data_IF_465726700595
#
_entry.id   IF_465726700595
#
_cell.length_a   1.000
_cell.length_b   1.000
_cell.length_c   1.000
_cell.angle_alpha   90.00
_cell.angle_beta   90.00
_cell.angle_gamma   90.00
#
_symmetry.space_group_name_H-M   'P 1'
#
loop_
_entity.id
_entity.type
_entity.pdbx_description
1 polymer ?
#
# COMPACT_ATOMS: atom_id res chain seq x y z
N UNK A 1 15.74 0.92 4.16
CA UNK A 1 16.75 0.82 4.19
C UNK A 1 17.59 2.35 3.71
N UNK A 2 18.48 2.59 4.65
CA UNK A 2 19.61 4.11 4.34
C UNK A 2 19.22 3.89 2.18
N UNK A 3 19.25 4.57 1.48
CA UNK A 3 19.78 4.67 0.09
C UNK A 3 18.05 4.41 -1.01
N UNK A 4 17.64 4.02 0.04
CA UNK A 4 16.03 3.63 -0.45
C UNK A 4 15.79 4.87 -1.30
N UNK A 5 15.24 3.98 -2.78
CA UNK A 5 14.15 5.43 -3.41
C UNK A 5 12.83 5.39 -3.68
N UNK A 6 11.82 5.88 -2.52
CA UNK A 6 10.72 6.57 -2.35
C UNK A 6 9.79 7.07 -3.25
N UNK A 7 8.81 6.00 -3.40
CA UNK A 7 7.39 6.78 -3.87
C UNK A 7 6.57 6.93 -2.72
N UNK A 8 5.81 8.38 -2.39
CA UNK A 8 4.82 8.25 -1.20
C UNK A 8 3.33 8.34 -2.17
N UNK A 9 2.16 7.58 -1.81
CA UNK A 9 1.22 8.23 -2.62
C UNK A 9 0.22 8.79 -1.74
N UNK A 10 -1.04 9.58 -2.18
CA UNK A 10 -1.90 10.84 -1.41
C UNK A 10 -2.60 10.31 -0.75
N UNK A 11 -2.79 10.88 0.85
CA UNK A 11 -3.58 10.42 1.81
C UNK A 11 -3.00 10.46 2.91
N UNK A 12 -3.60 10.45 4.40
CA UNK A 12 -3.24 10.88 5.53
C UNK A 12 -2.29 9.20 5.99
N UNK A 13 -2.09 8.42 5.57
CA UNK A 13 -1.35 7.14 5.94
C UNK A 13 0.49 7.34 5.84
N UNK A 14 0.42 7.60 4.01
CA UNK A 14 1.72 8.08 3.42
C UNK A 14 2.08 9.41 4.03
N UNK A 15 2.03 9.95 4.56
CA UNK A 15 1.85 11.45 4.85
C UNK A 15 2.72 11.44 6.33
N UNK A 16 1.75 10.56 7.14
CA UNK A 16 2.66 10.30 8.27
C UNK A 16 3.32 9.21 8.19
N UNK A 17 3.64 8.58 7.38
CA UNK A 17 5.05 7.43 7.56
C UNK A 17 6.10 8.66 7.11
N UNK A 18 5.94 9.45 6.15
CA UNK A 18 7.04 10.41 5.68
C UNK A 18 7.53 11.18 6.74
N UNK A 19 6.67 12.04 7.77
CA UNK A 19 6.79 12.29 8.80
C UNK A 19 7.77 11.88 9.77
N UNK A 20 7.15 10.54 9.99
CA UNK A 20 8.30 9.69 10.34
C UNK A 20 9.53 9.49 10.30
N UNK A 21 9.75 9.13 8.98
CA UNK A 21 11.25 9.28 8.29
C UNK A 21 11.84 10.23 8.28
N UNK A 22 10.92 11.26 7.79
CA UNK A 22 11.88 12.65 8.38
C UNK A 22 12.53 12.43 9.56
N UNK A 23 11.74 12.45 10.70
CA UNK A 23 12.39 12.10 12.07
C UNK A 23 13.04 11.14 12.44
N UNK A 24 13.36 10.02 11.40
CA UNK A 24 14.03 8.48 11.36
C UNK A 24 15.60 8.95 11.27
N UNK A 25 16.61 7.90 11.53
CA UNK A 25 17.97 7.79 11.54
C UNK A 25 17.83 7.31 10.14
N UNK A 26 17.17 7.62 8.87
CA UNK A 26 17.51 7.01 7.86
C UNK A 26 17.73 8.31 6.88
N UNK A 27 19.21 8.14 6.26
CA UNK A 27 20.00 8.56 5.25
C UNK A 27 19.87 7.96 3.66
N UNK A 28 20.49 8.90 2.85
CA UNK A 28 20.87 9.04 1.58
C UNK A 28 19.72 8.52 0.84
N UNK A 29 18.27 9.09 0.78
CA UNK A 29 17.59 8.43 0.47
C UNK A 29 16.90 9.15 -0.90
N UNK A 30 16.19 8.72 -1.43
CA UNK A 30 16.40 8.86 -3.47
C UNK A 30 14.39 9.13 -3.31
N UNK A 31 14.09 10.07 -4.45
CA UNK A 31 12.67 10.03 -4.92
C UNK A 31 12.60 10.46 -6.28
N UNK A 32 11.80 9.00 -6.94
CA UNK A 32 11.13 8.92 -7.69
C UNK A 32 9.82 8.97 -7.86
N UNK A 33 8.63 9.61 -8.09
CA UNK A 33 7.43 9.65 -8.02
C UNK A 33 6.50 10.66 -9.24
N UNK A 34 5.18 10.38 -9.05
CA UNK A 34 4.22 11.18 -10.07
C UNK A 34 3.80 12.28 -9.03
N UNK A 35 3.71 12.28 -7.68
CA UNK A 35 2.91 13.28 -7.03
C UNK A 35 4.49 13.97 -5.99
N UNK A 36 5.14 14.86 -5.87
CA UNK A 36 5.66 15.33 -4.79
C UNK A 36 4.83 15.59 -3.16
N UNK A 37 4.47 15.10 -2.81
CA UNK A 37 3.34 15.07 -1.13
C UNK A 37 4.03 16.00 -0.32
N UNK A 38 3.23 16.18 0.54
CA UNK A 38 4.25 17.59 1.26
C UNK A 38 5.61 16.70 2.58
N UNK A 39 5.02 15.34 2.55
CA UNK A 39 6.03 14.46 3.83
C UNK A 39 7.38 14.49 2.44
N UNK A 40 7.63 14.73 1.86
CA UNK A 40 8.61 15.13 0.46
C UNK A 40 9.45 16.23 1.36
N UNK A 41 8.87 17.56 1.32
CA UNK A 41 9.34 18.68 1.65
C UNK A 41 10.07 18.13 3.26
N UNK A 42 9.26 17.85 4.36
CA UNK A 42 9.82 17.42 5.66
C UNK A 42 10.78 16.30 5.72
N UNK A 43 10.86 15.33 4.70
CA UNK A 43 12.22 14.64 4.75
C UNK A 43 13.43 15.05 4.07
N UNK A 44 13.09 16.52 2.99
CA UNK A 44 14.35 16.80 2.27
C UNK A 44 14.66 18.07 3.25
N UNK A 45 13.93 19.12 4.25
CA UNK A 45 14.29 20.14 5.15
C UNK A 45 15.51 18.88 6.03
N UNK A 46 15.11 18.02 6.49
CA UNK A 46 15.54 17.20 7.32
C UNK A 46 16.88 16.68 6.94
N UNK A 47 17.67 17.33 5.73
CA UNK A 47 18.38 17.06 4.70
C UNK A 47 18.77 15.45 4.97
N UNK A 48 17.92 14.08 4.55
CA UNK A 48 18.11 13.07 4.67
C UNK A 48 17.85 12.28 2.92
N UNK A 49 17.66 13.54 2.29
CA UNK A 49 17.35 12.72 0.22
C UNK A 49 18.64 13.61 -0.06
N UNK A 50 19.27 12.60 -0.73
CA UNK A 50 20.67 12.90 -1.71
C UNK A 50 20.20 12.22 -3.16
N UNK A 51 19.69 11.37 -2.95
CA UNK A 51 19.65 10.64 -4.61
C UNK A 51 20.99 10.34 -4.74
N UNK A 52 22.12 10.10 -3.46
CA UNK A 52 23.21 9.42 -3.90
C UNK A 52 23.60 8.09 -4.76
N UNK A 53 22.68 7.36 -4.23
CA UNK A 53 22.14 5.69 -4.48
C UNK A 53 21.69 5.27 -5.55
N UNK A 54 20.95 6.41 -6.15
CA UNK A 54 20.16 6.00 -7.07
C UNK A 54 20.54 5.35 -8.26
N UNK A 55 20.12 4.71 -9.44
CA UNK A 55 20.59 4.06 -10.38
C UNK A 55 20.32 5.13 -11.10
N UNK A 56 19.21 5.83 -11.82
CA UNK A 56 18.20 6.75 -12.18
C UNK A 56 18.47 8.36 -12.13
N UNK A 57 18.97 8.94 -12.78
CA UNK A 57 19.03 10.89 -12.02
C UNK A 57 19.35 10.74 -10.77
N UNK A 58 20.43 9.88 -10.84
CA UNK A 58 21.78 10.23 -9.57
C UNK A 58 22.18 11.26 -9.36
N UNK A 59 21.70 11.52 -7.74
CA UNK A 59 21.90 12.97 -7.32
C UNK A 59 20.42 13.94 -7.23
N UNK A 60 19.02 13.77 -7.97
CA UNK A 60 18.30 14.27 -8.32
C UNK A 60 16.84 13.39 -7.68
N UNK A 61 15.91 14.33 -7.12
CA UNK A 61 14.63 13.87 -6.89
C UNK A 61 13.91 14.39 -7.90
N UNK A 62 13.27 12.99 -8.11
CA UNK A 62 12.83 13.12 -9.73
C UNK A 62 11.07 13.11 -9.40
N UNK A 63 10.36 14.26 -9.38
CA UNK A 63 9.04 14.49 -10.31
C UNK A 63 9.18 15.22 -11.50
N UNK A 64 8.41 14.22 -12.22
CA UNK A 64 8.17 14.20 -13.55
C UNK A 64 6.94 14.04 -14.16
N UNK A 65 6.79 13.73 -16.07
CA UNK A 65 5.68 13.51 -16.52
C UNK A 65 5.44 11.52 -16.36
N UNK A 66 4.32 11.84 -16.61
CA UNK A 66 3.51 10.28 -15.93
C UNK A 66 4.64 8.97 -16.69
N UNK A 67 4.46 9.40 -18.09
CA UNK A 67 5.01 8.54 -18.84
C UNK A 67 6.77 8.14 -18.80
N UNK A 68 7.61 8.94 -17.64
CA UNK A 68 8.57 8.59 -17.23
C UNK A 68 8.50 8.25 -15.56
N UNK A 69 8.07 9.08 -14.96
CA UNK A 69 7.65 8.20 -13.68
C UNK A 69 7.12 7.29 -13.22
N UNK A 70 6.10 7.03 -14.15
CA UNK A 70 5.17 5.73 -13.89
C UNK A 70 5.90 4.83 -14.55
N UNK A 71 6.79 4.78 -15.99
CA UNK A 71 7.27 3.67 -16.33
C UNK A 71 7.93 2.57 -15.24
N UNK A 72 7.11 1.10 -15.55
CA UNK A 72 7.67 0.29 -14.60
C UNK A 72 8.88 -0.20 -14.63
N UNK A 73 9.81 -0.26 -16.00
CA UNK A 73 10.99 -0.30 -16.37
C UNK A 73 12.06 0.54 -15.38
N UNK A 74 11.67 2.16 -15.71
CA UNK A 74 12.59 3.27 -14.87
C UNK A 74 12.20 2.95 -13.15
N UNK A 75 11.41 2.85 -12.66
CA UNK A 75 11.00 2.01 -11.29
C UNK A 75 11.90 1.04 -10.52
N UNK A 76 11.51 -0.33 -11.77
CA UNK A 76 12.16 -1.32 -11.36
C UNK A 76 13.93 -1.56 -11.71
N UNK A 77 14.29 -0.38 -12.25
CA UNK A 77 15.98 -0.34 -12.32
C UNK A 77 16.46 0.63 -11.66
N UNK A 78 15.39 1.25 -10.41
CA UNK A 78 15.58 1.94 -8.77
C UNK A 78 16.09 0.78 -8.05
N UNK A 79 17.03 0.25 -7.68
CA UNK A 79 17.54 -0.88 -6.24
C UNK A 79 16.76 -0.51 -5.06
N UNK A 80 16.08 -0.94 -4.01
CA UNK A 80 15.41 -1.16 -2.63
C UNK A 80 14.58 0.36 -3.22
N UNK A 81 13.68 0.25 -4.20
CA UNK A 81 12.74 0.90 -4.57
C UNK A 81 11.36 0.66 -3.13
N UNK A 82 10.81 2.06 -2.63
CA UNK A 82 9.51 1.44 -1.78
C UNK A 82 8.75 2.25 -2.22
N UNK A 83 7.20 2.04 -1.69
CA UNK A 83 6.28 2.36 -2.52
C UNK A 83 4.96 2.34 -1.21
N UNK A 84 4.83 3.37 -1.05
CA UNK A 84 4.07 3.33 0.06
C UNK A 84 2.89 4.45 -0.30
N UNK A 85 1.49 3.40 -0.57
CA UNK A 85 0.04 4.37 -1.22
C UNK A 85 -1.11 3.47 -0.28
N UNK A 86 -2.17 4.67 0.20
CA UNK A 86 -3.39 4.35 0.42
C UNK A 86 -4.38 3.14 0.07
N UNK A 87 -5.40 2.78 0.67
CA UNK A 87 -6.57 2.15 0.10
C UNK A 87 -8.22 2.34 0.83
N UNK A 88 -8.66 2.38 0.01
CA UNK A 88 -9.97 2.48 0.73
C UNK A 88 -10.56 1.13 1.80
N UNK A 89 -10.01 0.18 0.82
CA UNK A 89 -10.48 -1.13 1.48
C UNK A 89 -10.04 -2.13 0.74
N UNK A 90 -10.37 -3.39 1.36
CA UNK A 90 -9.69 -4.55 1.02
C UNK A 90 -10.43 -5.95 1.00
N UNK A 91 -10.59 -6.96 0.06
CA UNK A 91 -11.06 -8.13 0.86
C UNK A 91 -9.97 -9.31 1.02
N UNK A 92 -11.03 -10.55 1.01
CA UNK A 92 -10.03 -11.20 1.85
C UNK A 92 -9.50 -12.43 0.81
N UNK A 93 -9.75 -11.61 -0.86
CA UNK A 93 -8.72 -12.69 -1.59
C UNK A 93 -7.91 -11.37 -1.76
N UNK A 94 -7.65 -10.59 -1.83
CA UNK A 94 -6.54 -9.24 -1.46
C UNK A 94 -6.75 -8.45 -2.49
N UNK A 95 -7.83 -7.91 -3.46
CA UNK A 95 -8.40 -7.41 -4.10
C UNK A 95 -8.16 -5.93 -3.15
N UNK A 96 -8.01 -4.39 -4.14
CA UNK A 96 -7.79 -3.80 -3.19
C UNK A 96 -8.50 -2.64 -4.38
N UNK A 97 -8.93 -1.76 -3.27
CA UNK A 97 -9.90 -0.86 -4.05
C UNK A 97 -9.46 0.72 -3.02
N UNK A 98 -8.71 1.57 -4.10
CA UNK A 98 -8.22 2.76 -3.57
C UNK A 98 -9.24 4.34 -4.24
N UNK A 99 -10.60 3.86 -5.07
CA UNK A 99 -10.86 4.88 -5.86
C UNK A 99 -12.37 5.14 -5.64
N UNK A 100 -13.00 4.35 -4.74
CA UNK A 100 -14.39 4.24 -4.89
C UNK A 100 -15.20 3.82 -3.42
N UNK A 101 -15.87 4.31 -3.49
CA UNK A 101 -16.82 3.87 -1.75
C UNK A 101 -18.04 3.40 -2.69
N UNK A 102 -18.12 1.88 -2.80
CA UNK A 102 -19.34 1.39 -3.52
C UNK A 102 -19.50 1.69 -5.01
N UNK A 103 -20.10 1.95 -5.38
CA UNK A 103 -20.61 2.77 -6.67
C UNK A 103 -20.12 4.04 -7.03
N UNK A 104 -19.91 4.80 -5.86
CA UNK A 104 -19.67 6.29 -5.85
C UNK A 104 -17.99 6.54 -5.84
N UNK A 105 -17.41 6.99 -7.21
CA UNK A 105 -16.39 7.33 -7.22
C UNK A 105 -15.36 8.32 -6.87
N UNK A 106 -14.17 8.20 -5.72
CA UNK A 106 -14.03 9.41 -4.83
C UNK A 106 -12.69 9.55 -5.50
N UNK A 107 -12.01 8.77 -6.01
CA UNK A 107 -10.49 9.33 -6.75
C UNK A 107 -10.31 8.27 -7.92
N UNK A 108 -9.28 8.93 -9.02
CA UNK A 108 -8.38 8.28 -10.22
C UNK A 108 -7.95 7.08 -9.66
N UNK A 109 -7.78 6.37 -10.81
CA UNK A 109 -6.59 5.11 -10.79
C UNK A 109 -4.91 5.48 -9.90
N UNK A 110 -4.57 7.01 -11.09
CA UNK A 110 -2.91 7.46 -10.66
C UNK A 110 -2.14 6.31 -11.35
N UNK A 111 -0.92 6.35 -10.44
CA UNK A 111 0.08 5.34 -11.01
C UNK A 111 -0.15 4.56 -9.60
N UNK A 112 -1.28 4.14 -9.11
CA UNK A 112 -0.38 3.28 -8.00
C UNK A 112 -0.60 1.61 -8.07
N UNK A 113 -0.81 1.11 -9.26
CA UNK A 113 -0.39 0.05 -10.09
C UNK A 113 0.78 0.06 -10.56
N UNK A 114 1.06 1.10 -11.59
CA UNK A 114 2.53 0.87 -12.13
C UNK A 114 3.96 1.32 -11.30
N UNK A 115 3.78 2.00 -10.14
CA UNK A 115 4.75 1.58 -8.51
C UNK A 115 4.79 0.64 -7.72
N UNK A 116 3.37 -0.38 -7.59
CA UNK A 116 3.14 -1.76 -6.54
C UNK A 116 4.32 -2.36 -7.82
N UNK A 117 3.90 -2.78 -8.96
CA UNK A 117 4.37 -3.98 -9.95
C UNK A 117 6.01 -3.27 -9.77
N UNK A 118 6.30 -1.97 -10.53
CA UNK A 118 8.11 -1.56 -10.55
C UNK A 118 8.70 -1.43 -8.91
N UNK A 119 8.18 -1.47 -7.64
CA UNK A 119 8.41 -1.65 -6.90
C UNK A 119 8.59 -3.22 -6.57
N UNK A 120 7.57 -4.11 -6.27
CA UNK A 120 7.96 -5.53 -6.34
C UNK A 120 9.28 -5.96 -7.25
N UNK A 121 9.09 -5.09 -8.73
CA UNK A 121 10.25 -5.62 -9.66
C UNK A 121 11.89 -5.24 -9.39
N UNK A 122 11.96 -4.28 -8.77
CA UNK A 122 13.13 -3.39 -8.14
C UNK A 122 14.32 -4.99 -6.99
N UNK A 123 15.18 -4.53 -7.19
CA UNK A 123 15.91 -5.40 -6.38
C UNK A 123 16.21 -5.16 -5.32
N UNK A 124 15.49 -5.50 -4.34
CA UNK A 124 15.07 -5.04 -2.87
C UNK A 124 14.20 -4.37 -2.34
N UNK A 125 13.13 -4.04 -3.46
CA UNK A 125 11.83 -3.20 -3.46
C UNK A 125 10.72 -4.00 -2.60
N UNK A 126 10.19 -3.16 -2.39
CA UNK A 126 8.76 -3.25 -1.85
C UNK A 126 7.82 -1.67 -2.10
N UNK A 127 6.77 -2.59 -2.20
CA UNK A 127 5.41 -1.97 -2.32
C UNK A 127 4.55 -2.34 -0.85
N UNK A 128 4.08 -0.76 -0.52
CA UNK A 128 3.08 -0.96 0.49
C UNK A 128 1.70 -0.55 0.38
N UNK A 129 0.75 -1.23 0.88
CA UNK A 129 -0.63 -0.78 0.48
C UNK A 129 -1.16 -0.42 2.16
N UNK A 130 -1.27 0.59 2.30
CA UNK A 130 -1.95 1.04 4.04
C UNK A 130 -3.46 1.29 4.40
N UNK A 131 -3.88 0.88 5.40
CA UNK A 131 -4.98 1.85 5.47
C UNK A 131 -5.62 1.12 7.05
N UNK A 132 -6.77 2.17 7.61
CA UNK A 132 -6.73 2.12 8.93
C UNK A 132 -7.81 1.01 8.93
N UNK A 133 -7.25 -0.28 9.90
CA UNK A 133 -8.85 -1.32 9.69
C UNK A 133 -9.91 -0.97 9.98
N UNK A 134 -10.34 -0.49 10.29
CA UNK A 134 -12.26 0.32 9.86
C UNK A 134 -11.60 1.58 10.11
N UNK A 135 -13.40 2.13 9.99
CA UNK A 135 -13.85 3.63 9.95
C UNK A 135 -14.93 3.64 10.39
N UNK A 136 -15.25 4.91 10.87
CA UNK A 136 -16.69 5.20 11.50
C UNK A 136 -17.60 5.56 10.61
N UNK A 137 -18.95 5.10 9.87
CA UNK A 137 -19.78 5.14 8.96
C UNK A 137 -20.79 6.52 9.82
N UNK A 138 -20.33 7.41 8.93
CA UNK A 138 -21.54 8.44 9.55
C UNK A 138 -23.04 8.51 9.44
N UNK A 139 -23.44 7.62 8.30
CA UNK A 139 -24.84 7.28 7.66
C UNK A 139 -25.55 5.66 8.42
N UNK A 140 -24.49 5.01 8.98
CA UNK A 140 -25.21 4.07 10.04
C UNK A 140 -24.50 4.43 11.09
N UNK A 141 -23.85 5.23 12.11
CA UNK A 141 -23.67 5.46 12.93
C UNK A 141 -23.04 4.38 13.69
N UNK A 142 -22.43 3.59 13.05
CA UNK A 142 -20.87 2.13 13.45
C UNK A 142 -19.69 1.99 12.75
N UNK A 143 -19.32 1.34 13.31
CA UNK A 143 -17.60 1.13 13.13
C UNK A 143 -17.82 0.49 12.25
N UNK A 144 -17.46 0.18 11.10
CA UNK A 144 -16.98 -1.22 9.51
C UNK A 144 -16.07 -1.41 9.28
N UNK A 145 -15.51 -1.78 9.01
CA UNK A 145 -14.04 -3.05 9.04
C UNK A 145 -14.00 -2.49 7.25
N UNK A 146 -12.16 -2.10 6.91
CA UNK A 146 -12.33 -1.56 5.59
C UNK A 146 -11.22 -2.98 5.29
N UNK A 147 -11.12 -4.12 5.96
CA UNK A 147 -10.99 -5.62 5.46
C UNK A 147 -12.20 -6.23 5.04
N UNK A 148 -12.46 -6.60 4.48
CA UNK A 148 -13.97 -7.08 3.71
C UNK A 148 -13.79 -8.16 3.47
N UNK A 149 -14.93 -9.14 3.77
CA UNK A 149 -14.98 -10.41 2.61
C UNK A 149 -15.07 -10.59 1.39
N UNK A 150 -15.74 -9.51 0.74
CA UNK A 150 -15.71 -9.46 -0.51
C UNK A 150 -15.70 -7.82 -1.20
N UNK A 151 -15.48 -6.99 -1.53
CA UNK A 151 -15.17 -6.21 -2.33
C UNK A 151 -16.95 -5.42 -2.44
N UNK A 152 -17.67 -4.28 -1.91
CA UNK A 152 -18.65 -3.53 -2.10
C UNK A 152 -18.78 -3.76 -3.62
N UNK A 153 -20.23 -4.06 -4.03
CA UNK A 153 -20.52 -4.23 -5.22
C UNK A 153 -20.15 -3.09 -5.72
N UNK A 154 -19.58 -3.22 -6.87
CA UNK A 154 -19.45 -2.00 -7.76
C UNK A 154 -18.51 -0.48 -7.64
N UNK A 155 -17.57 -1.11 -6.44
CA UNK A 155 -16.55 -1.07 -6.17
C UNK A 155 -15.35 -1.75 -7.29
N UNK A 156 -13.93 -0.47 -7.34
CA UNK A 156 -13.56 -0.19 -8.45
C UNK A 156 -12.03 -1.02 -7.91
N UNK A 157 -11.24 -1.97 -8.79
CA UNK A 157 -10.34 -2.60 -7.97
C UNK A 157 -9.13 -1.84 -9.01
N UNK A 158 -8.35 -0.97 -7.96
CA UNK A 158 -7.15 -0.41 -7.88
C UNK A 158 -6.14 -1.34 -8.23
N UNK A 159 -5.43 -2.70 -7.26
CA UNK A 159 -4.70 -3.29 -7.34
C UNK A 159 -5.77 -4.92 -7.19
N UNK A 160 -5.01 -5.63 -8.44
CA UNK A 160 -5.25 -6.54 -8.50
C UNK A 160 -4.68 -8.05 -7.49
N UNK A 161 -5.50 -8.89 -7.11
CA UNK A 161 -4.44 -9.55 -5.97
C UNK A 161 -3.61 -10.42 -6.79
N UNK A 162 -3.23 -10.74 -7.46
CA UNK A 162 -1.78 -10.96 -8.03
C UNK A 162 -0.96 -9.95 -7.83
N UNK A 163 -0.76 -8.74 -7.81
CA UNK A 163 0.19 -7.24 -7.75
C UNK A 163 0.40 -6.93 -6.00
N UNK A 164 -0.78 -7.32 -5.49
CA UNK A 164 -0.69 -7.02 -4.17
C UNK A 164 0.78 -7.40 -2.96
N UNK A 165 1.58 -6.53 -2.98
CA UNK A 165 2.67 -7.29 -2.00
C UNK A 165 2.45 -7.33 -0.53
N UNK A 166 2.67 -5.97 -0.13
CA UNK A 166 2.31 -6.31 1.60
C UNK A 166 0.90 -5.41 1.84
N UNK A 167 0.68 -5.34 2.89
CA UNK A 167 -0.49 -4.71 3.57
C UNK A 167 -0.24 -4.32 4.65
N UNK A 168 -0.50 -3.22 5.29
CA UNK A 168 -0.05 -2.75 6.66
C UNK A 168 -1.50 -1.98 6.84
N UNK A 169 -1.66 -2.48 8.44
CA UNK A 169 -2.68 -1.63 9.44
C UNK A 169 -2.37 -1.41 10.47
N UNK A 170 -2.88 -0.68 11.51
CA UNK A 170 -2.63 -0.36 13.08
C UNK A 170 -2.31 -1.83 13.68
N UNK A 171 -3.04 -3.08 13.18
CA UNK A 171 -2.59 -4.40 13.51
C UNK A 171 -1.07 -4.83 13.20
N UNK A 172 -0.62 -4.29 12.06
CA UNK A 172 0.73 -5.03 11.97
C UNK A 172 0.53 -5.04 10.14
N UNK A 173 1.60 -5.53 9.40
CA UNK A 173 2.00 -5.83 8.26
C UNK A 173 2.49 -7.18 8.13
N UNK A 174 1.82 -7.24 6.99
CA UNK A 174 2.37 -8.60 6.21
C UNK A 174 2.51 -8.68 4.60
N UNK A 175 3.50 -9.77 4.04
CA UNK A 175 3.13 -9.97 2.59
C UNK A 175 2.15 -10.97 2.25
N UNK A 176 1.98 -10.65 1.60
CA UNK A 176 1.06 -11.28 0.61
C UNK A 176 1.55 -12.15 -0.37
N UNK A 177 2.54 -11.95 -0.79
CA UNK A 177 3.19 -12.37 -2.07
C UNK A 177 3.48 -14.16 -2.28
N UNK A 178 3.15 -15.30 -3.04
CA UNK A 178 3.31 -16.32 -2.90
C UNK A 178 2.39 -17.07 -1.93
N UNK A 179 1.40 -16.43 -1.25
CA UNK A 179 0.33 -17.16 -0.24
C UNK A 179 -0.88 -17.41 -1.43
N UNK A 180 -1.08 -18.64 -0.79
CA UNK A 180 -2.20 -19.56 -1.68
C UNK A 180 -3.86 -18.54 -1.03
N UNK A 181 -4.49 -18.88 -1.67
CA UNK A 181 -6.34 -17.73 -1.36
C UNK A 181 -6.34 -18.43 0.11
N UNK A 182 -6.03 -19.13 0.89
CA UNK A 182 -6.14 -19.56 2.24
C UNK A 182 -5.24 -18.79 3.46
N UNK A 183 -3.63 -18.68 2.93
CA UNK A 183 -3.06 -17.86 3.54
C UNK A 183 -3.34 -16.69 3.72
N UNK A 184 -3.75 -16.54 2.59
CA UNK A 184 -3.80 -14.73 2.22
C UNK A 184 -5.09 -14.31 3.30
N UNK A 185 -5.70 -15.18 3.13
CA UNK A 185 -7.36 -15.25 4.12
C UNK A 185 -6.73 -14.91 5.74
N UNK A 186 -6.22 -15.61 5.74
CA UNK A 186 -5.63 -15.87 7.54
C UNK A 186 -4.12 -14.45 7.56
N UNK A 187 -3.70 -14.39 6.58
CA UNK A 187 -2.94 -13.22 6.76
C UNK A 187 -3.42 -11.67 6.87
N UNK A 188 -4.59 -11.74 6.51
CA UNK A 188 -5.28 -10.38 5.97
C UNK A 188 -6.53 -10.39 7.66
N UNK A 189 -7.27 -11.46 7.52
CA UNK A 189 -7.55 -11.56 9.06
C UNK A 189 -6.85 -10.88 10.44
N UNK A 190 -5.77 -11.63 10.30
CA UNK A 190 -4.58 -11.35 11.35
C UNK A 190 -4.29 -9.71 11.32
N UNK A 191 -4.37 -8.49 10.55
CA UNK A 191 -4.35 -7.65 10.57
C UNK A 191 -5.41 -6.59 10.62
N UNK A 192 -6.48 -7.27 10.49
CA UNK A 192 -8.13 -6.78 10.54
C UNK A 192 -7.95 -6.78 12.19
N UNK A 193 -8.84 -5.37 12.44
CA UNK A 193 -9.31 -4.91 13.77
C UNK A 193 -10.15 -6.41 14.42
N UNK A 194 -9.68 -6.58 16.10
CA UNK A 194 -10.02 -7.84 16.50
C UNK A 194 -11.40 -7.97 16.51
N UNK A 195 -12.64 -7.20 16.77
CA UNK A 195 -13.82 -7.11 16.70
C UNK A 195 -14.36 -7.52 15.51
N UNK A 196 -13.38 -7.83 14.70
CA UNK A 196 -14.17 -7.93 12.61
C UNK A 196 -13.55 -9.23 12.74
N UNK A 197 -12.62 -10.12 13.55
CA UNK A 197 -12.17 -11.67 12.92
C UNK A 197 -13.06 -12.73 12.87
N UNK A 198 -13.89 -12.61 13.65
CA UNK A 198 -14.68 -13.98 14.10
C UNK A 198 -15.55 -13.93 12.62
N UNK A 199 -16.09 -12.67 12.81
CA UNK A 199 -17.06 -12.41 11.54
C UNK A 199 -16.34 -12.77 9.84
N UNK A 200 -14.91 -12.26 9.77
CA UNK A 200 -14.03 -12.49 8.86
C UNK A 200 -14.01 -13.81 8.44
N UNK A 201 -13.73 -14.74 9.48
CA UNK A 201 -13.84 -16.13 9.57
C UNK A 201 -14.83 -16.94 8.55
N UNK A 202 -16.37 -16.20 9.74
CA UNK A 202 -17.44 -17.37 9.34
C UNK A 202 -17.69 -17.29 7.69
N UNK A 203 -17.16 -15.61 7.13
CA UNK A 203 -17.44 -15.63 5.64
C UNK A 203 -16.76 -16.05 4.67
N UNK A 204 -15.50 -16.12 5.16
CA UNK A 204 -14.38 -17.17 4.62
C UNK A 204 -14.40 -18.22 4.37
N UNK A 205 -15.20 -19.21 5.76
CA UNK A 205 -15.59 -20.64 5.99
C UNK A 205 -16.78 -20.77 4.77
N UNK A 206 -17.49 -19.76 4.06
CA UNK A 206 -18.73 -19.47 3.58
C UNK A 206 -18.36 -19.89 1.93
N UNK A 207 -17.07 -18.60 2.12
CA UNK A 207 -16.77 -18.93 0.60
C UNK A 207 -15.47 -19.95 0.21
N UNK A 208 -15.34 -21.14 0.99
CA UNK A 208 -14.68 -22.33 0.88
C UNK A 208 -13.17 -21.71 0.82
N UNK A 209 -12.58 -20.43 1.73
CA UNK A 209 -11.29 -19.99 1.58
C UNK A 209 -10.68 -19.94 3.23
N UNK A 210 -11.40 -20.46 4.05
CA UNK A 210 -11.05 -20.93 4.99
C UNK A 210 -10.52 -22.22 5.51
N UNK A 211 -9.88 -22.58 6.57
CA UNK A 211 -9.58 -24.48 7.11
C UNK A 211 -9.27 -24.38 8.24
N UNK A 212 -9.65 -25.76 8.20
CA UNK A 212 -9.42 -26.21 10.12
C UNK A 212 -7.66 -25.90 10.65
N UNK A 213 -6.92 -25.93 9.48
CA UNK A 213 -5.30 -25.63 9.87
C UNK A 213 -5.11 -24.38 10.02
N UNK A 214 -5.89 -23.36 9.49
CA UNK A 214 -5.47 -21.76 9.37
C UNK A 214 -5.77 -21.34 11.20
N UNK A 215 -4.30 -21.02 11.45
CA UNK A 215 -4.51 -20.23 12.95
C UNK A 215 -4.28 -18.82 12.78
N UNK A 216 -4.34 -18.10 13.56
CA UNK A 216 -4.71 -16.80 14.15
C UNK A 216 -4.98 -16.62 15.36
#
# INVERSE_FOLDING_TARGET
PNGACLQLGIGGMPNAIGSLIAQSDLKDLGVHTEMYVDAFVDIAKAGKITGAHKQLDKGRQVYAFVDYTNDIRSISALDNFISINNAVDIDLFGQVNAESAGVKHISGAGGQLDFVLGAYLSKGGKSFICLSSTFFNKKTGQLESRIRPTLENGSIITDTRANLHYLCTEYGCVNLKGLTTWEKAEALINVAHPDFREELIKEAEKMHIWRRSNKI
#
